data_IF_201087913089
#
_entry.id   IF_201087913089
#
_cell.length_a   1.000
_cell.length_b   1.000
_cell.length_c   1.000
_cell.angle_alpha   90.00
_cell.angle_beta   90.00
_cell.angle_gamma   90.00
#
_symmetry.space_group_name_H-M   'P 1'
#
loop_
_entity.id
_entity.type
_entity.pdbx_description
1 polymer ?
#
# COMPACT_ATOMS: atom_id res chain seq x y z
N UNK A 1 4.55 10.66 20.15
CA UNK A 1 5.22 8.95 20.39
C UNK A 1 4.41 8.19 19.80
N UNK A 2 5.43 7.36 19.81
CA UNK A 2 5.90 5.84 19.09
C UNK A 2 5.83 4.62 19.53
N UNK A 3 5.13 3.34 19.48
CA UNK A 3 5.52 1.91 20.54
C UNK A 3 5.99 1.70 18.75
N UNK A 4 7.06 0.66 19.31
CA UNK A 4 7.95 -0.06 18.35
C UNK A 4 8.89 -0.81 19.17
N UNK A 5 8.28 -2.23 18.53
CA UNK A 5 8.55 -3.58 18.90
C UNK A 5 8.38 -3.86 20.58
N UNK A 6 7.00 -3.10 20.97
CA UNK A 6 6.88 -3.39 22.66
C UNK A 6 7.44 -1.95 22.83
N UNK A 7 8.13 -1.19 22.73
CA UNK A 7 8.85 -0.59 23.63
C UNK A 7 8.14 1.01 23.03
N UNK A 8 7.38 1.98 24.83
CA UNK A 8 7.49 3.30 23.95
C UNK A 8 8.01 4.64 24.23
N UNK A 9 8.25 5.36 22.98
CA UNK A 9 9.37 6.12 23.25
C UNK A 9 8.76 7.15 23.02
N UNK A 10 8.91 8.72 23.68
CA UNK A 10 8.78 9.70 23.77
C UNK A 10 9.39 10.44 22.17
N UNK A 11 8.92 11.58 21.89
CA UNK A 11 9.79 12.23 20.76
C UNK A 11 11.59 12.44 21.16
N UNK A 12 11.96 12.69 22.33
CA UNK A 12 13.18 12.91 23.03
C UNK A 12 14.15 11.85 22.91
N UNK A 13 13.70 10.64 23.31
CA UNK A 13 14.06 9.01 23.15
C UNK A 13 14.38 8.70 21.56
N UNK A 14 12.68 8.73 20.95
CA UNK A 14 12.96 8.48 18.84
C UNK A 14 14.38 9.44 18.77
N UNK A 15 14.61 10.80 18.98
CA UNK A 15 15.52 11.46 18.29
C UNK A 15 17.01 10.83 19.07
N UNK A 16 17.38 10.46 20.53
CA UNK A 16 18.39 9.98 20.62
C UNK A 16 18.53 8.81 19.70
N UNK A 17 17.21 7.94 19.65
CA UNK A 17 18.19 6.56 18.75
C UNK A 17 18.34 7.00 17.34
N UNK A 18 17.41 8.27 16.82
CA UNK A 18 18.14 8.59 15.45
C UNK A 18 19.00 8.91 15.68
N UNK A 19 19.74 9.35 16.64
CA UNK A 19 21.03 10.22 16.63
C UNK A 19 21.97 8.90 16.71
N UNK A 20 21.79 8.38 17.31
CA UNK A 20 23.06 6.99 17.77
C UNK A 20 23.16 5.95 16.39
N UNK A 21 21.87 5.54 15.95
CA UNK A 21 21.51 4.32 14.58
C UNK A 21 20.93 4.69 13.44
N UNK A 22 20.53 5.94 12.99
CA UNK A 22 20.27 6.44 11.99
C UNK A 22 21.57 6.19 10.72
N UNK A 23 22.72 6.28 10.85
CA UNK A 23 23.69 6.17 10.17
C UNK A 23 23.78 4.73 9.23
N UNK A 24 23.78 3.50 10.33
CA UNK A 24 23.65 2.28 10.06
C UNK A 24 23.16 2.04 8.53
N UNK A 25 23.83 1.48 7.95
CA UNK A 25 23.38 1.33 6.44
C UNK A 25 22.63 -0.03 6.15
N UNK A 26 21.79 -0.29 7.03
CA UNK A 26 21.17 -1.52 6.71
C UNK A 26 19.38 -1.17 7.17
N UNK A 27 18.66 -2.08 7.11
CA UNK A 27 17.20 -1.81 7.05
C UNK A 27 16.87 -1.01 8.46
N UNK A 28 17.18 -1.14 9.35
CA UNK A 28 16.59 -0.58 10.56
C UNK A 28 17.17 1.05 10.48
N UNK A 29 18.62 1.04 10.09
CA UNK A 29 18.67 2.49 9.85
C UNK A 29 17.32 3.24 8.78
N UNK A 30 17.36 2.71 7.86
CA UNK A 30 16.21 3.28 7.03
C UNK A 30 14.61 3.46 7.82
N UNK A 31 14.61 2.75 8.61
CA UNK A 31 13.67 3.02 9.44
C UNK A 31 13.74 4.32 10.31
N UNK A 32 14.71 4.91 11.12
CA UNK A 32 15.58 5.27 11.89
C UNK A 32 15.50 6.69 11.25
N UNK A 33 16.25 6.97 10.04
CA UNK A 33 16.37 7.60 9.17
C UNK A 33 14.64 8.66 8.67
N UNK A 34 13.98 7.51 8.50
CA UNK A 34 12.98 8.18 8.02
C UNK A 34 12.22 8.45 9.41
N UNK A 35 12.11 7.81 10.61
CA UNK A 35 11.84 8.26 11.80
C UNK A 35 12.39 10.00 12.07
N UNK A 36 13.40 10.07 11.85
CA UNK A 36 14.57 11.32 12.07
C UNK A 36 13.62 12.48 10.98
N UNK A 37 13.21 11.79 9.97
CA UNK A 37 12.47 13.14 8.67
C UNK A 37 11.25 13.49 9.31
N UNK A 38 10.76 12.44 9.59
CA UNK A 38 9.18 12.67 10.08
C UNK A 38 8.94 13.15 11.65
N UNK A 39 10.04 13.37 12.70
CA UNK A 39 9.59 14.09 13.62
C UNK A 39 10.70 15.43 13.90
N UNK A 40 11.59 16.30 12.77
CA UNK A 40 11.95 16.87 12.42
C UNK A 40 10.83 18.01 12.04
N UNK A 41 10.35 19.23 12.83
CA UNK A 41 9.42 19.87 13.44
C UNK A 41 9.98 21.33 11.83
N UNK A 42 10.90 21.32 11.61
CA UNK A 42 11.85 22.04 10.68
C UNK A 42 11.47 22.24 9.01
N UNK A 43 11.18 20.90 8.84
CA UNK A 43 10.45 20.61 7.70
C UNK A 43 8.76 19.83 7.80
N UNK A 44 7.74 20.79 6.69
CA UNK A 44 6.12 19.94 7.11
C UNK A 44 6.44 18.80 5.74
N UNK A 45 7.35 18.46 4.84
CA UNK A 45 7.16 17.84 3.81
C UNK A 45 8.33 16.87 4.04
N UNK A 46 8.79 15.47 3.37
CA UNK A 46 9.02 14.51 3.14
C UNK A 46 9.00 14.00 1.40
N UNK A 47 10.19 13.74 1.28
CA UNK A 47 10.77 13.38 0.00
C UNK A 47 10.45 11.82 0.08
N UNK A 48 10.00 11.58 -1.50
CA UNK A 48 9.85 9.98 -1.59
C UNK A 48 10.55 10.27 -3.14
N UNK A 49 10.49 9.06 -3.86
CA UNK A 49 10.87 8.80 -4.93
C UNK A 49 10.01 8.00 -5.67
N UNK A 50 9.90 8.64 -6.89
CA UNK A 50 8.56 7.50 -7.69
C UNK A 50 8.96 6.09 -7.98
N UNK A 51 8.58 4.87 -8.27
CA UNK A 51 9.06 3.39 -8.44
C UNK A 51 9.30 3.67 -10.43
N UNK A 52 9.25 4.83 -10.91
CA UNK A 52 9.01 5.09 -12.11
C UNK A 52 9.00 3.68 -12.69
N UNK A 53 7.87 3.02 -13.26
CA UNK A 53 7.55 2.38 -14.43
C UNK A 53 8.05 2.15 -15.64
N UNK A 54 8.34 3.97 -16.28
CA UNK A 54 8.82 4.20 -17.67
C UNK A 54 9.94 5.32 -17.83
N UNK A 55 10.86 5.33 -16.54
CA UNK A 55 11.80 6.24 -16.33
C UNK A 55 12.44 6.41 -15.44
N UNK A 56 13.55 7.11 -15.77
CA UNK A 56 14.24 7.63 -13.94
C UNK A 56 13.08 8.07 -12.83
N UNK A 57 13.64 7.38 -11.89
CA UNK A 57 12.92 7.68 -10.57
C UNK A 57 12.98 9.39 -10.18
N UNK A 58 11.72 9.91 -10.66
CA UNK A 58 11.14 11.85 -9.91
C UNK A 58 11.22 11.14 -8.54
N UNK A 59 12.16 12.63 -7.91
CA UNK A 59 11.82 12.82 -6.43
C UNK A 59 10.21 13.63 -6.33
N UNK A 60 9.79 13.40 -5.27
CA UNK A 60 8.66 14.52 -5.37
C UNK A 60 8.39 14.71 -3.52
N UNK A 61 7.92 16.12 -3.43
CA UNK A 61 7.58 16.18 -2.50
C UNK A 61 6.34 16.02 -1.62
N UNK A 62 6.08 15.19 -0.54
CA UNK A 62 4.67 15.04 0.15
C UNK A 62 4.22 15.78 1.73
N UNK A 63 3.60 16.38 1.54
CA UNK A 63 3.36 17.35 3.01
C UNK A 63 3.38 16.21 3.92
N UNK A 64 3.57 16.50 4.87
CA UNK A 64 3.46 15.71 6.07
C UNK A 64 1.87 15.51 6.58
N UNK A 65 1.02 16.48 6.63
CA UNK A 65 -0.40 16.87 6.96
C UNK A 65 -1.12 15.84 5.82
N UNK A 66 -0.77 15.96 4.25
CA UNK A 66 -1.57 14.95 3.18
C UNK A 66 -1.49 13.29 3.97
N UNK A 67 0.13 12.90 4.57
CA UNK A 67 0.13 11.70 4.68
C UNK A 67 -0.55 11.36 5.99
N UNK A 68 -0.56 12.24 7.16
CA UNK A 68 -1.47 12.06 8.24
C UNK A 68 -3.20 11.66 7.82
N UNK A 69 -3.22 12.76 7.52
CA UNK A 69 -5.14 12.59 6.09
C UNK A 69 -4.65 10.95 5.69
N UNK A 70 -4.29 10.66 4.60
CA UNK A 70 -4.35 9.07 4.10
C UNK A 70 -3.43 7.98 4.83
N UNK A 71 -2.93 8.19 6.44
CA UNK A 71 -3.32 7.44 7.58
C UNK A 71 -3.91 7.54 8.33
N UNK A 72 -4.73 8.18 9.19
CA UNK A 72 -6.61 8.70 9.38
C UNK A 72 -7.82 7.87 8.35
N UNK A 73 -7.54 7.99 7.03
CA UNK A 73 -8.48 7.27 6.38
C UNK A 73 -8.39 5.88 6.23
N UNK A 74 -7.25 5.41 6.45
CA UNK A 74 -6.40 4.21 6.08
C UNK A 74 -6.76 3.48 7.78
N UNK A 75 -7.17 3.87 8.88
CA UNK A 75 -7.34 3.89 10.01
C UNK A 75 -8.80 3.61 10.23
N UNK A 76 -9.70 4.20 9.89
CA UNK A 76 -10.85 4.47 9.63
C UNK A 76 -11.30 3.54 9.08
N UNK A 77 -10.99 3.50 7.78
CA UNK A 77 -11.70 1.93 6.98
C UNK A 77 -11.50 0.88 7.44
N UNK A 78 -10.12 0.60 7.90
CA UNK A 78 -9.67 -0.88 8.11
C UNK A 78 -10.24 -1.43 9.88
N UNK A 79 -10.66 0.20 10.47
CA UNK A 79 -10.56 0.00 11.76
C UNK A 79 -9.69 -0.31 12.87
N UNK A 80 -8.20 0.19 12.64
CA UNK A 80 -6.84 0.14 13.14
C UNK A 80 -7.41 0.96 14.70
N UNK A 81 -6.36 0.19 15.79
CA UNK A 81 -6.52 0.79 16.86
C UNK A 81 -5.29 0.81 17.57
N UNK A 82 -5.17 1.53 18.47
CA UNK A 82 -3.91 1.71 19.72
C UNK A 82 -3.48 0.59 20.28
N UNK A 83 -4.40 -0.29 20.42
CA UNK A 83 -3.98 -1.61 21.14
C UNK A 83 -3.31 -2.54 19.78
N UNK A 84 -3.57 -2.33 18.99
CA UNK A 84 -3.25 -3.26 17.81
C UNK A 84 -1.79 -3.80 17.63
N UNK A 85 -1.46 -4.75 16.69
CA UNK A 85 0.23 -5.32 16.49
C UNK A 85 -0.08 -4.86 15.38
N UNK A 86 1.01 -4.02 14.40
CA UNK A 86 1.15 -3.87 12.78
C UNK A 86 2.37 -4.18 12.44
N UNK A 87 2.94 -5.02 11.61
CA UNK A 87 3.91 -5.34 11.40
C UNK A 87 4.44 -4.53 9.68
N UNK A 88 5.66 -4.32 10.55
CA UNK A 88 6.29 -2.95 9.19
C UNK A 88 7.07 -4.48 8.56
N UNK A 89 7.23 -5.01 7.05
CA UNK A 89 7.93 -6.11 6.67
C UNK A 89 8.57 -5.51 5.15
N UNK A 90 7.96 -4.33 5.18
CA UNK A 90 8.57 -3.45 3.78
C UNK A 90 10.03 -2.40 3.77
N UNK A 91 10.53 -2.21 3.12
CA UNK A 91 11.86 -0.84 3.42
C UNK A 91 11.43 0.22 2.89
N UNK A 92 11.79 0.74 4.44
CA UNK A 92 10.90 2.08 4.82
C UNK A 92 11.60 3.28 4.14
N UNK A 93 12.95 2.99 3.24
CA UNK A 93 13.10 3.48 1.99
C UNK A 93 12.11 4.09 0.91
N UNK A 94 10.91 3.31 1.23
CA UNK A 94 10.18 3.51 -0.05
C UNK A 94 8.99 3.65 0.51
N UNK A 95 7.90 4.55 -0.34
CA UNK A 95 6.47 4.95 0.67
C UNK A 95 5.41 4.05 1.58
N UNK A 96 5.66 2.78 0.65
CA UNK A 96 4.68 1.98 1.46
C UNK A 96 5.35 1.52 2.65
N UNK A 97 6.58 1.39 3.30
CA UNK A 97 7.28 1.56 4.59
C UNK A 97 7.14 2.41 4.83
N UNK A 98 7.22 3.77 4.62
CA UNK A 98 7.23 5.15 5.50
C UNK A 98 5.68 5.32 5.93
N UNK A 99 4.94 4.66 5.22
CA UNK A 99 3.39 4.93 5.74
C UNK A 99 2.92 3.97 6.82
N UNK A 100 3.44 2.68 6.94
CA UNK A 100 3.51 2.15 8.05
C UNK A 100 3.72 2.36 9.22
N UNK A 101 4.75 3.27 9.10
CA UNK A 101 5.67 4.09 10.01
C UNK A 101 4.29 5.30 10.45
N UNK A 102 4.06 6.49 9.43
CA UNK A 102 3.20 7.47 9.04
C UNK A 102 2.04 7.14 10.24
N UNK A 103 1.20 5.82 9.93
CA UNK A 103 0.15 4.97 10.77
C UNK A 103 0.46 4.84 11.88
N UNK A 104 1.43 4.22 12.92
CA UNK A 104 1.93 3.69 13.56
C UNK A 104 1.94 4.96 14.71
N UNK A 105 2.38 6.79 14.14
CA UNK A 105 2.40 7.51 14.93
C UNK A 105 0.78 7.94 14.62
N UNK A 106 0.10 7.99 13.91
CA UNK A 106 -1.48 8.63 13.74
C UNK A 106 -2.35 7.37 14.68
N UNK A 107 -2.04 6.18 14.08
CA UNK A 107 -2.78 5.36 15.32
C UNK A 107 -2.58 5.25 16.57
N UNK A 108 -1.51 4.66 17.21
CA UNK A 108 -0.81 4.62 18.20
C UNK A 108 -0.46 3.23 18.56
N UNK A 109 -0.61 2.20 17.13
CA UNK A 109 -0.52 0.91 17.38
C UNK A 109 0.94 0.57 17.90
N UNK A 110 1.16 -0.34 18.24
CA UNK A 110 2.44 -1.23 18.42
C UNK A 110 2.96 -1.92 16.98
N UNK A 111 4.10 -0.82 16.05
CA UNK A 111 4.55 -1.20 15.26
C UNK A 111 5.73 -2.62 15.60
N UNK A 112 5.39 -3.37 14.97
CA UNK A 112 6.78 -4.62 14.91
C UNK A 112 6.97 -4.34 13.50
N UNK A 113 8.95 -4.46 13.83
CA UNK A 113 9.49 -4.77 12.69
C UNK A 113 10.38 -6.03 12.69
N UNK A 114 10.39 -6.15 11.23
CA UNK A 114 11.57 -7.52 10.44
C UNK A 114 11.71 -7.05 9.32
N UNK A 115 12.74 -7.34 9.18
CA UNK A 115 14.35 -7.67 8.51
C UNK A 115 12.85 -7.50 6.66
N UNK A 116 13.05 -6.74 5.87
CA UNK A 116 12.37 -7.22 4.72
C UNK A 116 13.28 -8.47 3.72
N UNK A 117 11.71 -9.11 3.72
CA UNK A 117 12.27 -10.33 3.10
C UNK A 117 10.77 -10.67 2.13
N UNK A 118 11.16 -11.41 1.02
CA UNK A 118 10.07 -12.39 0.23
C UNK A 118 8.93 -12.67 1.35
N UNK A 119 9.74 -13.81 2.33
CA UNK A 119 8.50 -14.24 3.39
C UNK A 119 8.71 -13.70 4.91
N UNK A 120 8.36 -12.75 5.04
CA UNK A 120 8.49 -11.66 6.34
C UNK A 120 7.75 -12.81 7.94
N UNK A 121 7.16 -13.77 7.17
CA UNK A 121 6.08 -14.70 8.37
C UNK A 121 6.44 -16.05 8.23
N UNK A 122 8.09 -16.44 7.91
CA UNK A 122 8.69 -17.31 8.29
C UNK A 122 9.23 -17.49 9.55
N UNK A 123 9.60 -16.47 10.67
CA UNK A 123 9.84 -16.77 11.85
C UNK A 123 8.71 -16.55 12.69
N UNK A 124 8.77 -17.35 13.91
CA UNK A 124 7.60 -17.45 15.19
C UNK A 124 7.85 -15.56 15.15
N UNK A 125 6.03 -15.30 15.16
CA UNK A 125 5.96 -13.50 15.47
C UNK A 125 4.93 -13.97 16.23
N UNK A 126 4.50 -12.69 17.73
CA UNK A 126 3.47 -12.52 18.27
C UNK A 126 2.69 -12.09 17.68
N UNK A 127 0.97 -11.97 18.21
CA UNK A 127 0.16 -11.42 16.79
C UNK A 127 -0.04 -10.60 16.37
N UNK A 128 -0.43 -10.62 15.29
CA UNK A 128 -0.15 -9.26 14.19
C UNK A 128 -1.82 -8.98 13.95
N UNK A 129 -2.18 -7.78 14.29
CA UNK A 129 -3.79 -7.53 13.67
C UNK A 129 -3.42 -6.63 12.40
N UNK A 130 -2.39 -6.26 11.56
CA UNK A 130 -2.47 -5.66 10.62
C UNK A 130 -1.07 -5.77 10.06
N UNK A 131 -0.76 -5.80 8.61
CA UNK A 131 0.43 -5.26 7.97
C UNK A 131 -0.02 -5.05 6.27
N UNK A 132 0.94 -4.08 5.76
CA UNK A 132 1.19 -4.22 4.20
C UNK A 132 2.37 -4.91 3.71
N UNK A 133 2.06 -5.71 2.63
CA UNK A 133 2.81 -6.64 1.70
C UNK A 133 2.45 -6.50 0.34
N UNK A 134 3.52 -6.91 -0.24
CA UNK A 134 3.53 -7.47 -1.97
C UNK A 134 3.10 -8.20 -2.07
N UNK A 135 2.78 -8.37 -3.52
CA UNK A 135 1.98 -9.92 -4.25
C UNK A 135 3.30 -10.47 -3.64
N UNK A 136 4.53 -10.07 -4.29
CA UNK A 136 5.58 -11.18 -4.46
C UNK A 136 5.50 -11.70 -2.32
N UNK A 137 5.34 -11.25 -1.65
CA UNK A 137 4.96 -11.49 -0.40
C UNK A 137 4.08 -12.05 0.11
N UNK A 138 2.80 -11.94 -0.88
CA UNK A 138 2.19 -12.40 -0.37
C UNK A 138 2.13 -14.06 -1.19
N UNK A 139 2.38 -14.11 -2.40
CA UNK A 139 2.84 -15.37 -2.94
C UNK A 139 3.90 -16.46 -1.75
N UNK A 140 5.10 -15.75 -1.84
CA UNK A 140 6.00 -16.84 -0.97
C UNK A 140 5.68 -16.85 0.50
N UNK A 141 4.79 -16.13 1.22
CA UNK A 141 4.36 -16.26 2.42
C UNK A 141 2.94 -17.48 2.29
N UNK A 142 2.24 -17.81 1.65
CA UNK A 142 1.11 -18.05 1.18
C UNK A 142 0.63 -19.19 2.45
N UNK A 143 1.90 -20.23 2.34
CA UNK A 143 1.95 -21.51 2.93
C UNK A 143 1.64 -21.12 4.77
N UNK A 144 2.04 -20.37 5.20
CA UNK A 144 2.35 -19.56 6.46
C UNK A 144 0.73 -18.78 6.92
N UNK A 145 0.35 -17.88 6.03
CA UNK A 145 -1.03 -17.07 5.91
C UNK A 145 -2.14 -17.99 5.89
N UNK A 146 -2.13 -19.01 5.14
CA UNK A 146 -2.93 -20.07 5.74
C UNK A 146 -3.20 -20.60 7.24
N UNK A 147 -2.25 -20.61 7.89
CA UNK A 147 -2.34 -20.96 8.86
C UNK A 147 -2.38 -20.30 10.33
N UNK A 148 -1.92 -18.46 10.24
CA UNK A 148 -2.26 -17.64 10.85
C UNK A 148 -3.59 -16.46 10.35
N UNK A 149 -4.02 -16.02 11.71
CA UNK A 149 -5.08 -15.06 11.25
C UNK A 149 -4.48 -13.68 11.61
N UNK A 150 -4.53 -12.79 10.56
CA UNK A 150 -3.90 -11.50 10.82
C UNK A 150 -5.46 -10.78 10.71
N UNK A 151 -5.95 -10.11 11.13
CA UNK A 151 -7.13 -9.02 11.20
C UNK A 151 -7.69 -8.80 9.79
N UNK A 152 -6.32 -7.30 9.35
CA UNK A 152 -6.55 -6.86 8.10
C UNK A 152 -4.64 -7.25 7.40
N UNK A 153 -4.96 -7.74 5.99
CA UNK A 153 -3.46 -7.54 5.21
C UNK A 153 -3.83 -6.34 3.96
N UNK A 154 -3.35 -5.63 3.81
CA UNK A 154 -3.40 -4.57 2.63
C UNK A 154 -2.15 -5.21 1.71
N UNK A 155 -2.50 -5.62 0.57
CA UNK A 155 -1.22 -5.70 -0.46
C UNK A 155 -1.31 -4.90 -1.63
N UNK A 156 -0.11 -4.42 -2.25
CA UNK A 156 0.16 -2.98 -3.10
C UNK A 156 0.99 -3.26 -3.49
N UNK A 157 1.84 -2.04 -4.22
CA UNK A 157 3.09 -1.98 -4.99
C UNK A 157 2.86 -2.25 -6.51
N UNK A 158 1.84 -3.49 -6.68
CA UNK A 158 2.18 -3.89 -8.16
C UNK A 158 0.63 -4.56 -8.26
N UNK A 159 0.05 -4.71 -9.15
CA UNK A 159 -0.98 -6.08 -9.78
C UNK A 159 -0.95 -7.33 -9.13
N UNK A 160 -2.46 -7.56 -8.35
CA UNK A 160 -2.29 -9.26 -7.87
C UNK A 160 -2.57 -9.83 -8.69
N UNK A 161 -1.97 -10.88 -9.64
CA UNK A 161 -2.19 -11.93 -10.25
C UNK A 161 -3.64 -12.91 -10.26
N UNK A 162 -4.30 -12.91 -11.13
CA UNK A 162 -5.68 -13.72 -10.95
C UNK A 162 -5.56 -15.37 -9.83
N UNK A 163 -4.12 -15.70 -10.34
CA UNK A 163 -4.26 -17.15 -9.84
C UNK A 163 -3.75 -16.74 -8.23
N UNK A 164 -2.91 -15.72 -7.90
CA UNK A 164 -2.83 -15.51 -6.69
C UNK A 164 -3.74 -14.89 -5.67
N UNK A 165 -4.78 -14.06 -6.20
CA UNK A 165 -5.98 -13.93 -5.59
C UNK A 165 -6.96 -15.04 -5.55
N UNK A 166 -7.24 -15.70 -6.22
CA UNK A 166 -8.04 -17.46 -6.27
C UNK A 166 -7.41 -18.11 -5.01
N UNK A 167 -6.02 -18.20 -4.78
CA UNK A 167 -5.44 -18.71 -3.58
C UNK A 167 -5.64 -17.89 -1.88
N UNK A 168 -5.71 -16.72 -2.33
CA UNK A 168 -6.45 -15.93 -1.32
C UNK A 168 -7.36 -16.08 -0.63
N UNK A 169 -8.46 -16.92 -1.01
CA UNK A 169 -9.65 -17.65 -0.77
C UNK A 169 -9.42 -18.72 0.38
N UNK A 170 -8.49 -19.10 0.73
CA UNK A 170 -7.84 -20.06 1.65
C UNK A 170 -7.24 -19.26 3.28
N UNK A 171 -6.60 -18.07 2.88
CA UNK A 171 -5.99 -17.06 3.85
C UNK A 171 -7.58 -16.71 4.90
N UNK A 172 -7.34 -17.20 6.44
CA UNK A 172 -7.98 -16.80 7.03
C UNK A 172 -8.69 -14.97 7.73
N UNK A 173 -7.72 -14.53 7.33
CA UNK A 173 -7.60 -13.11 7.15
C UNK A 173 -8.14 -12.35 5.99
N UNK A 174 -8.64 -11.40 6.76
CA UNK A 174 -8.78 -10.01 5.69
C UNK A 174 -8.03 -9.30 4.82
N UNK A 175 -8.26 -9.79 3.12
CA UNK A 175 -7.09 -9.50 2.44
C UNK A 175 -7.62 -8.75 1.56
N UNK A 176 -6.80 -7.22 1.22
CA UNK A 176 -7.43 -5.82 0.13
C UNK A 176 -6.24 -6.24 -0.48
N UNK A 177 -6.80 -5.93 -1.93
CA UNK A 177 -6.11 -5.13 -2.92
C UNK A 177 -6.07 -3.48 -2.81
N UNK A 178 -4.92 -2.84 -2.48
CA UNK A 178 -4.86 -1.17 -2.29
C UNK A 178 -4.62 -0.80 -3.85
N UNK A 179 -5.36 0.58 -4.05
CA UNK A 179 -5.01 1.26 -5.30
C UNK A 179 -4.51 2.88 -4.89
N UNK A 180 -3.48 3.40 -5.39
CA UNK A 180 -2.99 4.38 -4.98
C UNK A 180 -1.54 4.45 -5.89
N UNK A 181 -0.89 5.57 -5.92
CA UNK A 181 0.11 5.96 -6.43
C UNK A 181 1.00 6.83 -5.14
N UNK A 182 2.68 7.34 -5.67
CA UNK A 182 3.29 8.13 -5.22
C UNK A 182 2.91 8.94 -4.62
N UNK A 183 1.99 9.55 -5.85
CA UNK A 183 1.35 11.26 -5.41
C UNK A 183 0.43 11.38 -4.63
N UNK A 184 -0.08 10.33 -4.82
CA UNK A 184 -1.66 9.79 -3.28
C UNK A 184 -1.02 9.58 -2.33
N UNK A 185 0.55 9.69 -2.06
CA UNK A 185 1.17 9.21 -0.35
C UNK A 185 0.71 7.94 -0.17
N UNK A 186 0.07 7.22 -0.91
CA UNK A 186 -0.84 6.10 -0.23
C UNK A 186 -2.23 5.76 -0.73
N UNK A 187 -2.34 4.60 -0.90
CA UNK A 187 -3.68 4.80 -1.64
C UNK A 187 -4.86 4.72 -0.70
N UNK A 188 -6.12 5.26 -2.04
CA UNK A 188 -7.43 5.99 -2.32
C UNK A 188 -8.55 5.08 -1.95
N UNK A 189 -7.93 4.25 -2.57
CA UNK A 189 -8.80 3.12 -2.67
C UNK A 189 -8.27 1.44 -2.03
N UNK A 190 -9.70 0.96 -1.70
CA UNK A 190 -9.37 -0.50 -1.42
C UNK A 190 -10.18 -1.54 -2.08
N UNK A 191 -10.00 -2.99 -2.49
CA UNK A 191 -10.89 -3.64 -2.90
C UNK A 191 -10.51 -4.56 -2.47
N UNK A 192 -11.52 -5.58 -1.21
CA UNK A 192 -11.33 -7.02 -0.93
C UNK A 192 -11.24 -8.21 -1.47
N UNK A 193 -10.36 -8.82 -1.59
CA UNK A 193 -9.95 -9.89 -2.57
C UNK A 193 -10.40 -11.13 -1.74
N UNK A 194 -11.03 -11.47 -0.74
CA UNK A 194 -10.81 -13.08 -0.30
C UNK A 194 -12.59 -12.73 0.50
N UNK A 195 -12.88 -14.10 0.73
CA UNK A 195 -14.37 -14.43 1.77
C UNK A 195 -15.32 -13.73 0.69
N UNK A 196 -16.62 -13.87 1.62
CA UNK A 196 -17.67 -13.65 0.62
C UNK A 196 -18.01 -11.85 0.74
N UNK A 197 -17.03 -11.64 0.89
CA UNK A 197 -16.91 -9.62 0.88
C UNK A 197 -16.44 -9.47 -0.51
N UNK A 198 -15.65 -10.84 -1.31
CA UNK A 198 -14.65 -10.57 -2.72
C UNK A 198 -15.14 -10.13 -3.31
N UNK A 199 -14.82 -8.82 -4.19
CA UNK A 199 -15.12 -8.25 -5.23
C UNK A 199 -14.37 -7.84 -6.30
N UNK A 200 -14.30 -7.29 -7.18
CA UNK A 200 -13.75 -7.01 -8.08
C UNK A 200 -13.21 -5.39 -8.69
N UNK A 201 -14.38 -4.57 -7.55
CA UNK A 201 -14.39 -3.37 -7.64
C UNK A 201 -13.78 -2.53 -6.07
N UNK A 202 -13.13 -1.59 -6.38
CA UNK A 202 -12.06 -0.91 -5.64
C UNK A 202 -13.31 0.42 -4.96
N UNK A 203 -13.41 0.68 -3.79
CA UNK A 203 -14.28 1.64 -3.03
C UNK A 203 -12.98 2.64 -2.53
N UNK A 204 -13.55 3.98 -2.91
CA UNK A 204 -12.93 5.04 -2.21
C UNK A 204 -12.54 4.84 -0.89
N UNK A 205 -11.84 5.39 -0.37
CA UNK A 205 -11.31 5.47 1.05
C UNK A 205 -12.21 6.88 1.25
N UNK A 206 -12.55 7.37 2.38
CA UNK A 206 -13.14 8.53 3.11
C UNK A 206 -12.46 9.94 2.69
N UNK A 207 -13.59 10.38 2.11
CA UNK A 207 -13.45 12.24 1.37
C UNK A 207 -12.67 11.93 0.41
N UNK A 208 -12.27 10.92 -0.67
CA UNK A 208 -11.94 10.59 -2.09
C UNK A 208 -12.72 10.34 -2.84
N UNK A 209 -12.86 10.61 -4.01
CA UNK A 209 -14.04 10.70 -5.16
C UNK A 209 -13.23 10.53 -6.14
N UNK A 210 -13.75 9.94 -7.44
CA UNK A 210 -13.16 9.45 -8.06
C UNK A 210 -14.46 10.08 -10.02
N UNK A 211 -13.41 10.32 -11.04
CA UNK A 211 -14.08 11.00 -12.19
C UNK A 211 -13.13 10.15 -13.04
N UNK A 212 -13.35 10.49 -14.47
CA UNK A 212 -12.56 9.97 -15.70
C UNK A 212 -12.55 10.95 -16.50
N UNK A 213 -11.72 10.85 -17.74
CA UNK A 213 -11.86 11.78 -18.85
C UNK A 213 -12.35 11.23 -19.89
N UNK A 214 -12.56 11.74 -21.27
CA UNK A 214 -12.78 11.18 -22.51
C UNK A 214 -12.51 10.01 -22.98
N UNK A 215 -11.26 9.36 -22.13
CA UNK A 215 -10.54 8.17 -22.59
C UNK A 215 -10.90 7.19 -21.59
N UNK A 216 -11.48 7.47 -20.56
CA UNK A 216 -11.69 6.41 -19.61
C UNK A 216 -10.76 6.42 -18.43
N UNK A 217 -9.75 7.73 -18.38
CA UNK A 217 -8.76 7.31 -17.65
C UNK A 217 -9.26 7.93 -16.31
N UNK A 218 -9.02 7.20 -15.37
CA UNK A 218 -9.36 7.60 -13.95
C UNK A 218 -8.82 9.12 -13.21
N UNK A 219 -9.58 10.00 -12.82
CA UNK A 219 -9.01 11.35 -12.20
C UNK A 219 -9.70 11.07 -10.73
N UNK A 220 -8.54 11.21 -10.10
CA UNK A 220 -8.53 11.50 -8.44
C UNK A 220 -8.63 12.58 -7.89
N UNK A 221 -9.97 12.72 -7.02
CA UNK A 221 -10.45 14.10 -6.10
C UNK A 221 -10.26 13.87 -4.74
N UNK A 222 -9.36 14.16 -4.14
CA UNK A 222 -9.47 14.76 -2.60
C UNK A 222 -8.14 15.44 -2.14
N UNK A 223 -9.25 17.09 -1.36
CA UNK A 223 -9.06 17.80 -0.89
C UNK A 223 -7.57 18.02 -0.01
N UNK A 224 -7.34 16.61 0.82
CA UNK A 224 -5.93 16.33 1.34
C UNK A 224 -4.69 16.09 0.90
N UNK A 225 -4.92 15.85 -0.88
CA UNK A 225 -3.93 15.73 -1.90
C UNK A 225 -3.27 16.69 -1.93
N UNK A 226 -1.47 16.78 -2.76
CA UNK A 226 -0.96 17.74 -2.96
C UNK A 226 -1.18 18.60 -4.15
N UNK A 227 -1.85 16.97 -4.79
CA UNK A 227 -2.04 17.31 -6.71
C UNK A 227 -3.56 16.40 -6.66
N UNK A 228 -4.54 17.91 -6.53
CA UNK A 228 -5.71 17.03 -6.91
C UNK A 228 -6.56 18.46 -7.92
N UNK A 229 -7.16 18.28 -9.02
CA UNK A 229 -7.61 16.43 -9.19
C UNK A 229 -6.40 15.83 -9.74
N UNK A 230 -6.13 14.76 -9.30
CA UNK A 230 -4.83 13.62 -10.08
C UNK A 230 -5.58 12.79 -11.51
N UNK A 231 -4.94 13.07 -12.53
CA UNK A 231 -5.37 12.51 -13.67
C UNK A 231 -4.12 11.40 -13.64
N UNK A 232 -4.23 9.85 -13.90
CA UNK A 232 -3.86 8.45 -13.70
C UNK A 232 -3.75 8.75 -15.44
N UNK A 233 -2.74 7.21 -15.77
CA UNK A 233 -3.02 6.54 -17.10
C UNK A 233 -3.79 5.02 -16.56
N UNK A 234 -4.36 4.52 -15.34
CA UNK A 234 -5.09 3.95 -15.12
C UNK A 234 -6.68 3.88 -16.17
N UNK A 235 -7.25 2.86 -16.86
CA UNK A 235 -8.13 3.06 -17.46
C UNK A 235 -8.97 2.42 -16.50
N UNK A 236 -10.43 2.77 -16.23
CA UNK A 236 -11.37 2.20 -15.60
C UNK A 236 -12.84 2.21 -16.10
N UNK A 237 -13.61 1.09 -15.54
CA UNK A 237 -14.99 0.88 -15.84
C UNK A 237 -14.87 1.92 -14.32
N UNK A 238 -15.83 3.31 -14.59
CA UNK A 238 -16.63 3.85 -13.53
C UNK A 238 -18.08 3.43 -13.18
N UNK A 239 -18.05 3.08 -11.78
CA UNK A 239 -19.27 2.85 -11.38
C UNK A 239 -19.85 4.05 -10.97
N UNK A 240 -19.46 4.77 -10.17
CA UNK A 240 -20.32 5.87 -9.54
C UNK A 240 -18.75 6.71 -9.14
N UNK A 241 -19.09 7.80 -8.21
CA UNK A 241 -17.99 8.80 -7.74
C UNK A 241 -17.10 8.43 -6.48
N UNK A 242 -17.58 6.82 -6.15
CA UNK A 242 -16.92 5.92 -4.75
C UNK A 242 -16.43 4.79 -5.53
N UNK A 243 -16.90 4.10 -7.00
CA UNK A 243 -17.15 2.96 -7.28
C UNK A 243 -15.94 2.77 -8.80
N UNK A 244 -14.82 2.29 -8.80
CA UNK A 244 -14.70 1.70 -10.22
C UNK A 244 -13.59 0.41 -10.40
N UNK A 245 -13.86 -0.32 -10.87
CA UNK A 245 -13.80 -1.32 -11.85
C UNK A 245 -12.32 -1.08 -12.07
N UNK A 246 -10.95 -1.57 -12.13
CA UNK A 246 -10.25 -1.39 -12.88
C UNK A 246 -10.02 -2.47 -14.11
N UNK A 247 -9.31 -1.49 -15.34
CA UNK A 247 -9.33 -2.63 -16.49
C UNK A 247 -7.92 -2.57 -16.90
N UNK A 248 -7.02 -1.45 -16.78
CA UNK A 248 -6.01 -2.01 -17.41
C UNK A 248 -4.65 0.03 -17.81
N UNK A 249 -3.55 -0.17 -18.20
CA UNK A 249 -2.85 0.63 -18.18
C UNK A 249 -3.08 1.50 -19.72
N UNK A 250 -3.04 2.87 -19.72
CA UNK A 250 -3.82 3.35 -20.98
C UNK A 250 -2.69 3.31 -21.60
N UNK A 251 -1.43 3.48 -21.91
CA UNK A 251 0.04 3.17 -22.26
C UNK A 251 0.15 1.66 -22.65
N UNK A 252 -0.48 0.96 -22.31
CA UNK A 252 -0.16 -0.46 -22.53
C UNK A 252 -1.21 -0.98 -23.64
N UNK A 253 -2.13 -0.10 -24.30
CA UNK A 253 -3.39 -0.36 -25.00
C UNK A 253 -2.77 -0.66 -26.50
N UNK A 254 -3.05 -1.78 -26.98
CA UNK A 254 -2.63 -2.64 -28.28
C UNK A 254 -4.21 -1.90 -29.03
N UNK A 255 -3.83 -0.93 -30.46
CA UNK A 255 -4.94 -0.37 -31.29
C UNK A 255 -4.62 -1.62 -32.55
N UNK A 256 -5.30 -2.82 -32.27
CA UNK A 256 -5.71 -3.49 -33.61
C UNK A 256 -7.25 -3.80 -34.62
N UNK A 257 -6.77 -3.06 -35.50
CA UNK A 257 -7.87 -3.11 -36.26
C UNK A 257 -9.30 -1.41 -36.15
N UNK A 258 -8.59 -0.71 -35.22
CA UNK A 258 -10.00 0.29 -34.67
C UNK A 258 -10.54 -0.34 -32.89
N UNK A 259 -10.24 -1.26 -32.54
CA UNK A 259 -10.47 -2.12 -31.42
C UNK A 259 -9.37 -1.69 -30.34
N UNK A 260 -9.85 -1.22 -29.37
CA UNK A 260 -8.35 -1.07 -28.16
C UNK A 260 -8.69 -2.28 -27.69
N UNK A 261 -6.99 -3.50 -27.08
CA UNK A 261 -6.90 -4.56 -26.52
C UNK A 261 -6.34 -4.01 -24.89
N UNK A 262 -6.78 -4.30 -24.25
CA UNK A 262 -6.04 -4.12 -22.97
C UNK A 262 -5.30 -5.37 -22.55
N UNK A 263 -4.03 -5.35 -22.82
CA UNK A 263 -3.49 -7.00 -22.07
C UNK A 263 -3.98 -7.19 -21.15
N UNK A 264 -3.95 -6.01 -20.02
CA UNK A 264 -4.52 -6.92 -18.78
C UNK A 264 -5.58 -7.74 -18.61
N UNK A 265 -6.95 -7.25 -19.07
CA UNK A 265 -7.64 -7.77 -19.48
C UNK A 265 -7.94 -9.36 -20.30
N UNK A 266 -6.97 -9.24 -21.06
CA UNK A 266 -6.76 -10.96 -21.94
C UNK A 266 -5.81 -11.38 -20.84
N UNK A 267 -5.01 -11.24 -20.23
CA UNK A 267 -4.53 -11.95 -19.23
C UNK A 267 -4.78 -12.43 -18.20
N UNK A 268 -6.26 -11.40 -17.46
CA UNK A 268 -7.08 -12.00 -16.89
C UNK A 268 -8.37 -12.70 -16.90
N UNK A 269 -8.50 -13.21 -18.44
CA UNK A 269 -9.20 -14.29 -19.07
C UNK A 269 -8.41 -15.66 -19.18
N UNK A 270 -7.44 -15.38 -20.02
CA UNK A 270 -6.70 -16.59 -20.03
C UNK A 270 -6.07 -17.26 -18.61
N UNK A 271 -6.05 -16.25 -17.70
CA UNK A 271 -5.01 -16.52 -17.06
C UNK A 271 -5.38 -17.86 -16.40
N UNK A 272 -7.01 -18.36 -15.81
CA UNK A 272 -7.67 -19.52 -15.26
C UNK A 272 -7.00 -21.02 -16.15
N UNK A 273 -6.85 -20.69 -17.95
CA UNK A 273 -6.19 -22.02 -18.70
C UNK A 273 -4.76 -22.01 -18.77
N UNK A 274 -4.24 -21.07 -18.55
CA UNK A 274 -2.55 -20.99 -18.55
C UNK A 274 -2.08 -21.04 -17.21
N UNK A 275 -1.13 -22.66 -17.18
CA UNK A 275 -1.10 -22.87 -15.60
C UNK A 275 0.62 -22.06 -15.41
N UNK A 276 1.06 -21.41 -15.79
CA UNK A 276 1.92 -20.76 -15.25
C UNK A 276 2.14 -18.99 -15.49
N UNK A 277 2.13 -18.74 -14.05
CA UNK A 277 2.20 -17.23 -13.65
C UNK A 277 3.70 -16.78 -14.11
N UNK A 278 4.07 -15.76 -15.09
CA UNK A 278 5.01 -15.10 -14.93
C UNK A 278 5.03 -14.15 -13.87
N UNK A 279 5.85 -13.72 -13.22
CA UNK A 279 6.35 -12.73 -12.81
C UNK A 279 7.66 -11.71 -13.14
#
# INVERSE_FOLDING_TARGET
MLTLNGQKYSRNELQQQCDRYSQQNDWQGDILRFIAEWIDEGNDSIRVQTSGSTGTPKSILLKKEHLIQSAIRTQNYLGLRAEDNALLCLPARYIAGKMMIVRAFVTGYNLITVAPSANPFSQPLQRIDFTAITPHQLWESYEKLRQINIRNIIVGGAEIPPSLEAKTRNIPSAVFATYGMTETGSHVALRRINGTEASTIYEALPDVSFDVDTQNRLIIRADYLTYSPLQTNDVVELLDHKHFRWVGRYDNVINSGGIKIFPEEVERIIAPVIPFVFF
#
